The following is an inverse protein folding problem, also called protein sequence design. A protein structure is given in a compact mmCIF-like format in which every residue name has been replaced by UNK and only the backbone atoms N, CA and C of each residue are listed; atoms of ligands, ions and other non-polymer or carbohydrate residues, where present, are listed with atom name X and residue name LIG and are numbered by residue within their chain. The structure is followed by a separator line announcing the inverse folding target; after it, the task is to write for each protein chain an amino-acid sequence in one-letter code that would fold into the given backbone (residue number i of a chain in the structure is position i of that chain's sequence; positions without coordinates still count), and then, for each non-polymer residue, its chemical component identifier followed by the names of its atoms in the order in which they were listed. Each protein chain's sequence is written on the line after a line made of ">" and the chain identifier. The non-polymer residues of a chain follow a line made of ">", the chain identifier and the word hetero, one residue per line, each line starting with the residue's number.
data_IF_476894086239
#
_entry.id   IF_476894086239
#
_cell.length_a   1.000
_cell.length_b   1.000
_cell.length_c   1.000
_cell.angle_alpha   90.00
_cell.angle_beta   90.00
_cell.angle_gamma   90.00
#
_symmetry.space_group_name_H-M   'P 1'
#
loop_
_entity.id
_entity.type
_entity.pdbx_description
1 polymer ?
#
# COMPACT_ATOMS: atom_id res chain seq x y z
N UNK A 1 26.90 -43.30 -34.28
CA UNK A 1 26.71 -41.62 -34.53
C UNK A 1 26.57 -41.17 -33.39
N UNK A 2 27.10 -40.40 -32.33
CA UNK A 2 26.72 -39.53 -31.18
C UNK A 2 26.36 -38.62 -31.72
N UNK A 3 25.86 -37.98 -30.64
CA UNK A 3 25.94 -36.37 -30.04
C UNK A 3 24.91 -36.35 -29.03
N UNK A 4 25.67 -36.14 -28.13
CA UNK A 4 25.48 -35.19 -26.88
C UNK A 4 25.46 -33.93 -26.85
N UNK A 5 24.57 -33.22 -25.86
CA UNK A 5 24.79 -31.53 -25.75
C UNK A 5 24.45 -31.79 -24.20
N UNK A 6 24.74 -31.41 -23.31
CA UNK A 6 23.94 -30.91 -22.00
C UNK A 6 24.68 -29.49 -21.80
N UNK A 7 24.18 -28.54 -21.53
CA UNK A 7 24.77 -27.15 -20.81
C UNK A 7 24.01 -26.98 -20.01
N UNK A 8 24.08 -26.59 -18.86
CA UNK A 8 24.28 -26.64 -16.90
C UNK A 8 24.59 -24.74 -16.99
N UNK A 9 23.96 -24.73 -15.75
CA UNK A 9 24.03 -23.10 -15.16
C UNK A 9 23.51 -22.17 -15.26
N UNK A 10 22.63 -21.60 -14.21
CA UNK A 10 23.13 -21.34 -12.76
C UNK A 10 22.52 -20.24 -12.08
N UNK A 11 22.27 -21.00 -10.67
CA UNK A 11 21.09 -19.67 -10.10
C UNK A 11 22.64 -19.22 -9.53
N UNK A 12 21.67 -17.49 -9.05
CA UNK A 12 22.62 -16.59 -7.97
C UNK A 12 21.40 -15.88 -7.43
N UNK A 13 21.58 -15.97 -6.44
CA UNK A 13 21.04 -15.24 -5.15
C UNK A 13 21.62 -14.23 -5.14
N UNK A 14 20.99 -12.94 -4.56
CA UNK A 14 21.46 -11.84 -4.35
C UNK A 14 20.27 -11.06 -2.76
N UNK A 15 20.71 -11.49 -2.04
CA UNK A 15 20.10 -10.91 -1.03
C UNK A 15 21.33 -10.10 -0.16
N UNK A 16 20.89 -8.49 -0.14
CA UNK A 16 21.10 -7.58 0.74
C UNK A 16 20.74 -6.02 0.76
N UNK A 17 20.27 -5.99 1.70
CA UNK A 17 19.80 -5.16 2.13
C UNK A 17 20.48 -3.55 2.07
N UNK A 18 20.09 -1.90 3.04
CA UNK A 18 20.11 -0.87 2.37
C UNK A 18 21.18 0.50 2.77
N UNK A 19 20.96 1.13 2.41
CA UNK A 19 21.20 2.40 3.14
C UNK A 19 20.83 3.80 2.87
N UNK A 20 20.24 5.13 3.17
CA UNK A 20 19.90 5.76 3.04
C UNK A 20 20.58 7.31 2.38
N UNK A 21 20.19 8.08 2.06
CA UNK A 21 20.09 9.60 1.97
C UNK A 21 21.57 10.00 1.91
N UNK A 22 22.66 10.78 0.81
CA UNK A 22 23.03 11.86 1.27
C UNK A 22 23.24 12.34 -0.39
N UNK A 23 22.91 13.68 -0.83
CA UNK A 23 23.47 13.81 -1.97
C UNK A 23 24.42 14.90 -1.73
N UNK A 24 25.71 14.76 -2.60
CA UNK A 24 26.56 16.34 -3.25
C UNK A 24 26.53 16.83 -4.16
N UNK A 25 26.50 17.90 -4.58
CA UNK A 25 27.10 18.35 -6.28
C UNK A 25 28.75 18.74 -6.40
N UNK A 26 28.92 18.71 -7.53
CA UNK A 26 29.75 19.41 -8.58
C UNK A 26 31.17 18.58 -8.30
N UNK A 27 31.67 18.06 -9.05
CA UNK A 27 32.73 18.84 -9.82
C UNK A 27 33.22 17.92 -11.38
N UNK A 28 33.50 19.28 -12.09
CA UNK A 28 34.58 19.03 -13.34
C UNK A 28 33.95 17.92 -14.52
N UNK A 29 34.22 18.91 -15.91
CA UNK A 29 33.56 18.44 -17.14
C UNK A 29 35.27 18.36 -18.19
N UNK A 30 35.24 17.46 -18.64
CA UNK A 30 36.71 17.12 -19.53
C UNK A 30 36.50 15.73 -19.96
N UNK A 31 35.72 15.25 -21.27
CA UNK A 31 36.05 14.44 -22.30
C UNK A 31 34.77 14.22 -23.26
N UNK A 32 34.72 14.40 -23.96
CA UNK A 32 33.56 14.70 -25.57
C UNK A 32 34.46 13.46 -26.34
N UNK A 33 33.77 12.14 -25.91
CA UNK A 33 33.86 11.30 -27.41
C UNK A 33 33.11 9.83 -27.10
N UNK A 34 32.12 9.55 -26.19
CA UNK A 34 31.21 8.59 -26.27
C UNK A 34 29.81 8.77 -26.05
N UNK A 35 29.37 9.13 -27.25
CA UNK A 35 27.66 9.67 -27.44
C UNK A 35 27.04 8.51 -28.55
N UNK A 36 26.78 7.06 -28.12
CA UNK A 36 26.51 6.50 -29.05
C UNK A 36 25.90 5.15 -28.15
N UNK A 37 26.07 4.70 -27.00
CA UNK A 37 25.82 3.14 -26.37
C UNK A 37 24.96 3.92 -24.56
N UNK A 38 24.23 4.09 -24.44
CA UNK A 38 22.87 4.31 -24.02
C UNK A 38 21.98 2.94 -24.63
N UNK A 39 22.17 2.36 -24.87
CA UNK A 39 21.81 1.26 -24.70
C UNK A 39 20.03 1.71 -23.88
N UNK A 40 19.08 1.89 -24.91
CA UNK A 40 18.06 2.48 -24.30
C UNK A 40 17.28 0.91 -23.87
N UNK A 41 16.93 0.44 -22.94
CA UNK A 41 16.49 -0.49 -22.65
C UNK A 41 15.74 -0.53 -23.07
N UNK A 42 15.36 -2.17 -24.31
CA UNK A 42 14.71 -2.49 -24.75
C UNK A 42 13.02 -2.55 -25.05
N UNK A 43 11.99 -1.36 -26.00
CA UNK A 43 10.93 -1.26 -24.88
C UNK A 43 10.29 -2.79 -25.08
N UNK A 44 9.31 -2.74 -24.01
CA UNK A 44 8.88 -4.05 -23.61
C UNK A 44 7.63 -4.68 -24.41
N UNK A 45 8.01 -5.61 -24.91
CA UNK A 45 7.19 -6.49 -25.84
C UNK A 45 5.83 -6.78 -25.28
N UNK A 46 4.86 -6.97 -26.23
CA UNK A 46 3.34 -6.81 -25.66
C UNK A 46 3.17 -8.26 -24.38
N UNK A 47 3.89 -9.68 -25.26
CA UNK A 47 4.07 -10.67 -24.21
C UNK A 47 4.52 -10.21 -23.35
N UNK A 48 5.45 -9.36 -23.25
CA UNK A 48 6.41 -9.88 -22.03
C UNK A 48 5.79 -8.65 -20.88
N UNK A 49 5.24 -7.46 -21.71
CA UNK A 49 4.10 -6.74 -20.67
C UNK A 49 3.30 -7.81 -19.98
N UNK A 50 2.23 -8.52 -20.51
CA UNK A 50 1.28 -9.76 -20.29
C UNK A 50 2.33 -10.69 -19.39
N UNK A 51 3.11 -11.05 -19.34
CA UNK A 51 4.11 -11.70 -18.41
C UNK A 51 4.41 -11.00 -17.35
N UNK A 52 5.27 -9.65 -17.51
CA UNK A 52 4.89 -8.78 -16.23
C UNK A 52 4.51 -8.72 -14.95
N UNK A 53 2.76 -8.39 -16.06
CA UNK A 53 1.35 -8.12 -15.28
C UNK A 53 1.34 -8.96 -14.36
N UNK A 54 1.29 -10.33 -14.99
CA UNK A 54 0.63 -11.74 -14.23
C UNK A 54 1.17 -11.58 -13.32
N UNK A 55 2.84 -11.53 -13.54
CA UNK A 55 4.29 -11.80 -11.98
C UNK A 55 4.08 -11.04 -11.14
N UNK A 56 3.92 -9.64 -11.43
CA UNK A 56 3.47 -8.57 -10.55
C UNK A 56 2.06 -8.59 -9.74
N UNK A 57 0.95 -9.11 -10.24
CA UNK A 57 0.14 -9.47 -10.00
C UNK A 57 -0.11 -10.60 -8.78
N UNK A 58 0.43 -11.50 -9.08
CA UNK A 58 0.71 -12.60 -8.34
C UNK A 58 1.84 -12.20 -6.85
N UNK A 59 2.59 -11.64 -7.22
CA UNK A 59 3.67 -11.18 -6.11
C UNK A 59 2.64 -10.11 -5.33
N UNK A 60 1.53 -9.55 -5.96
CA UNK A 60 1.05 -8.40 -4.72
C UNK A 60 0.17 -9.29 -4.24
N UNK A 61 -0.52 -10.74 -4.60
CA UNK A 61 -1.31 -11.28 -4.54
C UNK A 61 -1.15 -12.54 -2.63
N UNK A 62 0.10 -12.73 -3.44
CA UNK A 62 1.01 -13.29 -2.00
C UNK A 62 1.41 -12.70 -1.01
N UNK A 63 1.90 -11.17 -1.48
CA UNK A 63 1.83 -10.31 -0.38
C UNK A 63 0.91 -10.09 0.77
N UNK A 64 -0.41 -9.81 -0.04
CA UNK A 64 -1.10 -9.61 0.79
C UNK A 64 -1.92 -11.16 1.52
N UNK A 65 -1.89 -12.11 0.86
CA UNK A 65 -2.41 -13.56 1.68
C UNK A 65 -0.99 -13.77 2.94
N UNK A 66 0.09 -13.04 2.90
CA UNK A 66 1.48 -13.72 3.76
C UNK A 66 0.74 -12.23 4.90
N UNK A 67 0.53 -11.05 4.93
CA UNK A 67 0.06 -10.18 5.80
C UNK A 67 -1.32 -10.78 6.68
N UNK A 68 -2.59 -11.96 5.96
CA UNK A 68 -3.66 -12.22 6.02
C UNK A 68 -2.89 -13.42 7.30
N UNK A 69 -2.10 -14.17 6.71
CA UNK A 69 -1.45 -15.08 7.94
C UNK A 69 -1.10 -14.60 8.93
N UNK A 70 0.17 -13.53 8.76
CA UNK A 70 0.26 -12.75 10.05
C UNK A 70 -0.90 -12.12 10.50
N UNK A 71 -1.68 -12.05 9.99
CA UNK A 71 -2.67 -11.39 11.41
C UNK A 71 -3.42 -12.41 11.89
N UNK A 72 -3.38 -13.63 11.47
CA UNK A 72 -4.52 -14.71 11.96
C UNK A 72 -3.34 -14.99 13.05
N UNK A 73 -2.29 -15.14 13.19
CA UNK A 73 -1.44 -15.39 14.26
C UNK A 73 -1.37 -14.23 15.77
N UNK A 74 -1.50 -12.84 15.36
CA UNK A 74 -1.75 -11.85 15.87
C UNK A 74 -3.31 -12.10 16.68
N UNK A 75 -4.16 -12.03 16.10
CA UNK A 75 -5.72 -11.82 16.51
C UNK A 75 -5.89 -13.03 17.24
N UNK A 76 -6.43 -12.99 18.57
CA UNK A 76 -6.62 -14.39 19.29
C UNK A 76 -7.71 -14.93 18.58
N UNK A 77 -7.98 -16.63 18.37
CA UNK A 77 -9.37 -16.92 17.52
C UNK A 77 -9.54 -16.80 16.51
N UNK A 78 -8.01 -15.81 15.39
CA UNK A 78 -8.27 -15.98 13.99
C UNK A 78 -7.49 -16.66 13.36
N UNK A 79 -7.09 -18.08 14.01
CA UNK A 79 -6.77 -18.81 13.21
C UNK A 79 -6.64 -19.58 12.37
N UNK A 80 -6.45 -20.12 11.37
CA UNK A 80 -7.32 -20.61 10.09
C UNK A 80 -8.39 -19.98 9.40
N UNK A 81 -8.63 -18.60 9.68
CA UNK A 81 -9.80 -17.99 9.32
C UNK A 81 -8.59 -16.85 7.97
N UNK A 82 -7.79 -17.34 7.94
CA UNK A 82 -6.61 -16.54 7.06
C UNK A 82 -7.27 -16.56 5.03
N UNK A 83 -8.03 -17.23 4.89
CA UNK A 83 -8.62 -17.42 3.60
C UNK A 83 -10.38 -16.63 3.76
N UNK A 84 -10.84 -16.37 4.71
CA UNK A 84 -11.93 -15.53 4.69
C UNK A 84 -11.50 -13.98 5.12
N UNK A 85 -11.84 -13.31 4.37
CA UNK A 85 -11.25 -12.25 4.29
C UNK A 85 -12.34 -11.06 5.44
N UNK A 86 -14.09 -11.53 5.02
CA UNK A 86 -14.70 -10.51 5.71
C UNK A 86 -14.50 -10.96 7.30
N UNK A 87 -14.26 -12.58 7.40
CA UNK A 87 -14.41 -12.96 8.92
C UNK A 87 -12.87 -12.24 9.83
N UNK A 88 -12.09 -12.53 8.52
CA UNK A 88 -10.60 -12.10 9.71
C UNK A 88 -10.10 -10.48 10.14
N UNK A 89 -11.06 -10.03 9.04
CA UNK A 89 -11.07 -8.71 9.28
C UNK A 89 -11.92 -8.30 10.16
N UNK A 90 -13.51 -8.29 10.38
CA UNK A 90 -14.27 -8.61 11.48
C UNK A 90 -13.73 -9.37 12.98
N UNK A 91 -12.83 -10.08 13.14
CA UNK A 91 -12.23 -10.71 14.10
C UNK A 91 -11.27 -9.39 14.63
N UNK A 92 -10.36 -9.30 13.62
CA UNK A 92 -9.62 -8.05 13.77
C UNK A 92 -10.13 -6.37 14.16
N UNK A 93 -11.29 -6.05 14.03
CA UNK A 93 -11.65 -5.37 14.11
C UNK A 93 -12.40 -5.37 16.20
N UNK A 94 -12.76 -6.65 16.41
CA UNK A 94 -13.32 -6.94 17.18
C UNK A 94 -12.35 -6.97 18.66
N UNK A 95 -11.05 -7.33 17.85
CA UNK A 95 -10.05 -7.32 18.91
C UNK A 95 -9.27 -6.41 19.29
N UNK A 96 -9.31 -5.55 18.25
CA UNK A 96 -8.51 -3.89 18.52
C UNK A 96 -9.73 -2.97 19.48
N UNK A 97 -10.65 -3.41 19.36
CA UNK A 97 -11.87 -2.54 20.20
C UNK A 97 -11.41 -3.06 21.42
N UNK A 98 -11.41 -4.78 22.07
CA UNK A 98 -11.14 -5.20 23.30
C UNK A 98 -9.89 -4.49 23.80
N UNK A 99 -8.62 -4.59 23.06
CA UNK A 99 -7.43 -4.16 23.32
C UNK A 99 -7.60 -2.91 23.43
N UNK A 100 -8.22 -1.64 23.34
CA UNK A 100 -8.04 -0.18 23.58
C UNK A 100 -9.40 0.39 24.98
N UNK A 101 -10.07 -0.86 24.99
CA UNK A 101 -10.92 -0.84 26.12
C UNK A 101 -10.20 -0.89 27.31
N UNK A 102 -9.67 -1.93 27.42
CA UNK A 102 -8.38 -2.66 27.93
C UNK A 102 -7.20 -1.65 28.47
N UNK A 103 -6.87 -0.78 27.33
CA UNK A 103 -5.87 -0.05 27.72
C UNK A 103 -6.71 0.85 28.58
N UNK A 104 -7.74 1.81 28.05
CA UNK A 104 -8.44 3.02 28.98
C UNK A 104 -8.93 2.07 30.10
N UNK A 105 -9.65 0.95 30.86
CA UNK A 105 -9.18 -0.01 31.65
C UNK A 105 -8.14 0.66 32.62
N UNK A 106 -6.58 -0.02 32.25
CA UNK A 106 -4.97 -0.14 32.46
C UNK A 106 -4.83 1.59 32.90
N UNK A 107 -5.37 2.57 31.65
CA UNK A 107 -5.04 3.67 32.41
C UNK A 107 -6.08 4.50 33.54
N UNK A 108 -6.93 3.93 33.66
CA UNK A 108 -8.26 4.05 35.17
C UNK A 108 -7.51 3.93 36.16
N UNK A 109 -6.79 2.67 35.98
CA UNK A 109 -5.91 1.74 37.61
C UNK A 109 -4.72 2.51 37.91
N UNK A 110 -4.14 2.93 36.60
CA UNK A 110 -2.57 3.46 36.51
C UNK A 110 -3.34 4.92 37.50
N UNK A 111 -3.86 5.57 37.43
CA UNK A 111 -4.60 7.18 37.61
C UNK A 111 -4.64 6.87 39.00
N UNK A 112 -5.76 5.59 39.74
CA UNK A 112 -6.24 5.34 40.58
C UNK A 112 -5.07 5.44 41.65
N UNK A 113 -3.68 4.54 41.29
CA UNK A 113 -2.67 4.28 41.50
C UNK A 113 -1.53 5.46 42.05
N UNK A 114 -2.39 5.98 40.96
CA UNK A 114 -1.08 7.64 41.35
C UNK A 114 -0.03 7.55 40.43
N UNK A 115 0.29 6.72 39.42
CA UNK A 115 1.20 6.53 38.60
C UNK A 115 0.99 7.61 37.40
N UNK A 116 1.57 8.38 36.89
CA UNK A 116 1.66 9.01 35.63
C UNK A 116 1.83 8.33 34.24
N UNK A 117 1.05 7.92 33.74
CA UNK A 117 1.24 7.34 31.99
C UNK A 117 1.69 8.88 31.12
N UNK A 118 2.67 8.44 30.72
CA UNK A 118 3.00 9.73 29.51
C UNK A 118 2.30 9.23 28.12
N UNK A 119 1.18 8.54 28.13
CA UNK A 119 0.53 8.01 26.74
C UNK A 119 -0.24 8.79 26.39
N UNK A 120 0.27 10.28 25.60
CA UNK A 120 -0.16 11.01 24.87
C UNK A 120 -1.70 11.25 24.95
N UNK A 121 -2.63 11.68 24.26
CA UNK A 121 -3.72 11.92 24.78
C UNK A 121 -4.67 10.37 24.92
N UNK A 122 -5.86 10.60 25.92
CA UNK A 122 -6.14 9.13 26.41
C UNK A 122 -7.34 9.22 25.14
N UNK A 123 -7.42 7.52 25.30
CA UNK A 123 -8.24 6.89 23.78
C UNK A 123 -9.61 7.19 24.65
N UNK A 124 -10.53 7.89 23.66
CA UNK A 124 -11.91 8.62 23.59
C UNK A 124 -12.73 7.48 22.53
N UNK A 125 -13.36 7.77 23.41
CA UNK A 125 -15.04 6.41 22.50
C UNK A 125 -15.09 7.03 21.27
N UNK A 126 -15.13 8.25 20.79
CA UNK A 126 -15.03 8.81 19.29
C UNK A 126 -14.14 8.40 18.20
N UNK A 127 -12.82 7.60 19.09
CA UNK A 127 -11.77 7.20 17.92
C UNK A 127 -12.27 5.61 17.54
N UNK A 128 -12.97 4.92 17.94
CA UNK A 128 -13.23 3.90 17.41
C UNK A 128 -14.13 2.97 16.87
N UNK A 129 -14.29 4.55 15.78
CA UNK A 129 -15.72 4.44 14.99
C UNK A 129 -17.26 4.41 15.37
N UNK A 130 -17.39 4.94 16.25
CA UNK A 130 -18.39 5.02 17.31
C UNK A 130 -19.41 5.97 16.27
N UNK A 131 -20.80 6.64 16.56
CA UNK A 131 -21.41 7.78 15.82
C UNK A 131 -20.85 8.92 15.69
N UNK A 132 -19.81 9.24 16.69
CA UNK A 132 -19.26 10.29 16.55
C UNK A 132 -18.21 10.38 15.78
N UNK A 133 -17.58 9.67 15.38
CA UNK A 133 -16.33 9.14 14.09
C UNK A 133 -16.42 9.86 13.01
N UNK A 134 -16.07 10.89 12.40
CA UNK A 134 -15.43 11.08 11.03
C UNK A 134 -14.39 10.93 9.93
N UNK A 135 -14.43 10.15 9.09
CA UNK A 135 -13.11 9.69 8.24
C UNK A 135 -12.84 11.33 7.77
N UNK A 136 -11.43 11.23 8.20
CA UNK A 136 -10.79 12.06 8.69
C UNK A 136 -9.96 12.33 6.69
N UNK A 137 -10.58 13.33 6.11
CA UNK A 137 -10.98 14.08 4.67
C UNK A 137 -12.45 13.07 3.87
N UNK A 138 -13.40 13.17 4.22
CA UNK A 138 -14.71 12.35 4.07
C UNK A 138 -15.34 14.05 3.47
N UNK A 139 -14.72 15.18 3.77
CA UNK A 139 -15.77 16.46 3.26
C UNK A 139 -14.93 16.55 1.96
N UNK A 140 -13.86 16.43 2.45
CA UNK A 140 -12.86 17.28 0.99
C UNK A 140 -13.34 15.77 -0.44
N UNK A 141 -13.18 14.72 -0.20
CA UNK A 141 -13.68 13.93 -0.59
C UNK A 141 -14.79 14.45 -1.59
N UNK A 142 -16.13 14.19 -0.62
CA UNK A 142 -17.73 14.95 -1.45
C UNK A 142 -17.16 15.96 -1.94
N UNK A 143 -16.42 17.37 -1.89
CA UNK A 143 -16.50 18.11 -2.05
C UNK A 143 -15.38 18.31 -3.53
N UNK A 144 -14.81 17.55 -4.12
CA UNK A 144 -13.75 17.43 -4.78
C UNK A 144 -14.97 16.04 -5.87
N UNK A 145 -16.10 15.33 -5.26
CA UNK A 145 -16.40 14.72 -6.40
C UNK A 145 -18.06 15.74 -6.89
N UNK A 146 -18.82 16.38 -5.74
CA UNK A 146 -19.81 17.74 -6.52
C UNK A 146 -18.67 18.67 -7.54
N UNK A 147 -17.35 19.60 -7.67
CA UNK A 147 -16.45 19.50 -8.32
C UNK A 147 -16.46 18.86 -9.41
N UNK A 148 -16.21 17.69 -9.77
CA UNK A 148 -16.02 16.94 -10.33
C UNK A 148 -17.00 16.64 -11.25
N UNK A 149 -18.43 16.28 -11.04
CA UNK A 149 -19.46 16.04 -11.29
C UNK A 149 -20.59 17.59 -11.75
N UNK A 150 -19.72 18.62 -11.56
CA UNK A 150 -20.14 20.33 -11.62
C UNK A 150 -19.16 20.89 -13.31
N UNK A 151 -18.14 20.16 -13.22
CA UNK A 151 -17.25 19.83 -14.08
C UNK A 151 -17.54 19.35 -15.64
N UNK A 152 -17.81 17.94 -15.26
CA UNK A 152 -18.74 17.12 -16.14
C UNK A 152 -19.94 17.68 -16.72
N UNK A 153 -20.99 18.34 -16.14
CA UNK A 153 -22.19 18.91 -16.47
C UNK A 153 -21.88 20.06 -17.30
N UNK A 154 -20.84 20.71 -16.90
CA UNK A 154 -20.47 22.28 -18.03
C UNK A 154 -19.76 21.63 -19.22
N UNK A 155 -19.21 20.77 -19.03
CA UNK A 155 -18.29 20.25 -20.54
C UNK A 155 -19.68 19.24 -20.91
N UNK A 156 -20.74 18.75 -20.86
CA UNK A 156 -22.04 18.30 -21.81
C UNK A 156 -22.95 19.10 -22.01
N UNK A 157 -22.54 20.65 -21.85
CA UNK A 157 -23.31 21.45 -22.49
C UNK A 157 -22.92 22.44 -23.21
N UNK A 158 -21.59 22.38 -23.40
CA UNK A 158 -20.54 23.10 -24.62
C UNK A 158 -20.29 22.44 -25.72
N UNK A 159 -21.43 21.00 -25.94
CA UNK A 159 -21.15 20.51 -27.15
C UNK A 159 -21.74 20.55 -28.41
N UNK A 160 -22.92 21.14 -27.81
CA UNK A 160 -24.37 21.19 -28.59
C UNK A 160 -24.73 22.14 -29.55
N UNK A 161 -23.65 23.12 -29.85
CA UNK A 161 -24.22 23.82 -30.86
C UNK A 161 -22.96 24.18 -31.77
N UNK A 162 -23.05 23.56 -32.58
CA UNK A 162 -22.44 23.74 -34.22
C UNK A 162 -22.67 22.81 -35.34
N UNK A 163 -23.95 22.96 -35.92
CA UNK A 163 -24.44 22.36 -37.02
C UNK A 163 -25.88 23.18 -37.52
N UNK A 164 -25.56 24.69 -38.26
CA UNK A 164 -26.59 24.67 -39.79
C UNK A 164 -25.48 26.27 -40.24
N UNK A 165 -25.79 26.00 -41.54
CA UNK A 165 -25.64 26.64 -42.47
C UNK A 165 -25.48 25.90 -43.89
#
# INVERSE_FOLDING_TARGET
>A
MSNQNASESGGSSSASSPTSETRPQMVSKSSSSKKANRVSKPRLTASQKNINHKDAENKRRTAIRERFTELSNLVPGALGHERSEQVMLGKSTDYLREMLLEQRRLEEMAQKQGITIDSGEPIREDDFGGPKWKANNMKQYEASKQKKDGDESHQANDQGDEEND
#
